data_IF_021900863126
#
_entry.id   IF_021900863126
#
_cell.length_a   1.000
_cell.length_b   1.000
_cell.length_c   1.000
_cell.angle_alpha   90.00
_cell.angle_beta   90.00
_cell.angle_gamma   90.00
#
_symmetry.space_group_name_H-M   'P 1'
#
loop_
_entity.id
_entity.type
_entity.pdbx_description
1 polymer ?
#
# COMPACT_ATOMS: atom_id res chain seq x y z
N UNK A 1 16.06 23.11 5.54
CA UNK A 1 15.12 22.19 4.83
C UNK A 1 15.02 20.69 5.50
N UNK A 2 14.12 20.58 5.93
CA UNK A 2 13.74 18.94 6.27
C UNK A 2 14.31 17.78 5.86
N UNK A 3 14.65 16.44 6.31
CA UNK A 3 15.24 15.14 5.91
C UNK A 3 14.48 14.19 6.13
N UNK A 4 14.03 13.15 5.25
CA UNK A 4 13.06 12.43 5.85
C UNK A 4 13.42 11.12 4.33
N UNK A 5 13.56 9.53 5.41
CA UNK A 5 14.22 8.80 5.60
C UNK A 5 12.29 8.00 4.48
N UNK A 6 12.46 7.28 2.91
CA UNK A 6 11.47 6.78 2.52
C UNK A 6 11.86 5.49 2.55
N UNK A 7 11.33 4.90 3.90
CA UNK A 7 11.05 2.88 3.75
C UNK A 7 10.17 2.61 2.75
N UNK A 8 10.68 1.73 1.78
CA UNK A 8 9.40 1.20 0.93
C UNK A 8 9.05 1.88 -0.31
N UNK A 9 10.56 2.68 -0.36
CA UNK A 9 10.35 3.95 -1.77
C UNK A 9 10.27 3.50 -3.13
N UNK A 10 10.29 1.99 -3.19
CA UNK A 10 10.48 1.47 -4.88
C UNK A 10 8.80 1.04 -5.08
N UNK A 11 7.83 0.62 -3.76
CA UNK A 11 6.24 0.60 -3.74
C UNK A 11 6.14 1.84 -4.55
N UNK A 12 3.84 1.08 -4.55
CA UNK A 12 3.43 2.02 -5.44
C UNK A 12 3.16 3.36 -4.91
N UNK A 13 2.66 2.98 -3.28
CA UNK A 13 2.76 4.25 -2.22
C UNK A 13 3.93 5.34 -2.17
N UNK A 14 5.03 4.68 -1.65
CA UNK A 14 6.47 4.69 -1.63
C UNK A 14 6.82 5.87 -2.56
N UNK A 15 6.74 5.67 -3.63
CA UNK A 15 7.44 6.40 -5.06
C UNK A 15 6.61 7.53 -5.17
N UNK A 16 4.97 7.49 -5.27
CA UNK A 16 4.27 8.96 -5.45
C UNK A 16 4.34 9.78 -3.70
N UNK A 17 4.62 8.96 -2.73
CA UNK A 17 5.53 10.00 -1.74
C UNK A 17 6.94 10.26 -1.87
N UNK A 18 7.71 10.01 -2.46
CA UNK A 18 9.20 10.44 -3.06
C UNK A 18 8.60 11.72 -3.62
N UNK A 19 7.88 11.79 -4.67
CA UNK A 19 7.54 12.78 -5.44
C UNK A 19 6.92 13.99 -4.85
N UNK A 20 5.93 13.91 -3.57
CA UNK A 20 4.95 14.85 -3.23
C UNK A 20 6.21 15.27 -2.30
N UNK A 21 7.06 14.19 -1.73
CA UNK A 21 8.27 15.20 -0.51
C UNK A 21 8.77 16.14 -1.24
N UNK A 22 9.45 15.75 -2.41
CA UNK A 22 10.27 16.61 -3.75
C UNK A 22 9.92 17.64 -4.21
N UNK A 23 8.42 18.03 -4.37
CA UNK A 23 7.47 18.91 -4.86
C UNK A 23 7.29 19.91 -3.69
N UNK A 24 7.47 19.34 -2.12
CA UNK A 24 7.27 20.33 -1.34
C UNK A 24 8.63 20.78 -0.38
N UNK A 25 9.96 20.61 -1.40
CA UNK A 25 11.23 21.33 -1.41
C UNK A 25 12.12 20.11 0.17
N UNK A 26 11.31 18.98 0.67
CA UNK A 26 12.10 17.83 1.51
C UNK A 26 13.43 17.17 0.77
N UNK A 27 14.46 16.83 1.64
CA UNK A 27 15.16 16.09 0.82
C UNK A 27 14.97 14.94 1.51
N UNK A 28 15.15 14.13 0.90
CA UNK A 28 15.04 12.72 0.79
C UNK A 28 16.10 11.33 0.32
N UNK A 29 16.21 10.42 1.36
CA UNK A 29 16.43 9.48 1.18
C UNK A 29 15.65 8.36 0.85
N UNK A 30 16.27 7.60 0.01
CA UNK A 30 15.49 6.65 -0.08
C UNK A 30 16.04 5.29 0.22
N UNK A 31 15.18 4.41 0.98
CA UNK A 31 16.02 2.83 1.56
C UNK A 31 15.60 2.05 0.47
N UNK A 32 16.60 1.66 -0.39
CA UNK A 32 16.52 1.00 -1.45
C UNK A 32 17.22 -0.55 -1.21
N UNK A 33 16.54 -2.30 -1.36
CA UNK A 33 17.49 -3.06 -1.56
C UNK A 33 17.89 -3.04 -3.19
N UNK A 34 17.31 -3.16 -3.93
CA UNK A 34 18.21 -2.63 -5.38
C UNK A 34 17.78 -1.66 -5.85
N UNK A 35 18.83 -0.80 -6.20
CA UNK A 35 18.89 0.35 -7.10
C UNK A 35 18.63 0.52 -8.94
N UNK A 36 18.41 -0.96 -9.18
CA UNK A 36 17.88 -0.49 -10.73
C UNK A 36 16.27 -0.49 -10.74
N UNK A 37 15.53 -0.56 -9.34
CA UNK A 37 14.30 -0.52 -9.53
C UNK A 37 13.67 0.92 -9.37
N UNK A 38 14.49 2.06 -8.70
CA UNK A 38 14.03 3.39 -9.04
C UNK A 38 14.38 4.03 -9.80
N UNK A 39 15.40 3.53 -11.36
CA UNK A 39 15.00 3.91 -13.03
C UNK A 39 14.00 3.91 -13.60
N UNK A 40 12.83 3.10 -13.14
CA UNK A 40 11.93 3.11 -14.01
C UNK A 40 10.70 2.81 -13.31
N UNK A 41 9.95 3.40 -14.17
CA UNK A 41 8.35 3.85 -13.66
C UNK A 41 7.77 2.53 -13.03
N UNK A 42 7.38 2.93 -12.49
CA UNK A 42 6.26 0.88 -11.95
C UNK A 42 4.79 0.92 -12.48
N UNK A 43 4.58 -0.20 -12.50
CA UNK A 43 3.23 -0.85 -13.53
C UNK A 43 2.22 -0.11 -13.64
N UNK A 44 1.96 0.62 -12.40
CA UNK A 44 0.63 1.29 -12.36
C UNK A 44 0.86 2.57 -12.09
N UNK A 45 1.56 2.94 -13.31
CA UNK A 45 2.07 4.53 -13.80
C UNK A 45 2.75 5.51 -12.50
N UNK A 46 3.17 4.89 -11.32
CA UNK A 46 4.21 5.04 -10.46
C UNK A 46 5.28 5.79 -11.52
N UNK A 47 5.61 7.02 -10.63
CA UNK A 47 7.06 7.87 -11.01
C UNK A 47 8.62 6.92 -11.23
N UNK A 48 8.97 6.97 -12.42
CA UNK A 48 10.70 6.45 -11.67
C UNK A 48 11.03 7.79 -10.45
N UNK A 49 11.48 7.42 -9.95
CA UNK A 49 12.22 8.46 -8.46
C UNK A 49 13.81 8.18 -8.54
N UNK A 50 14.69 7.81 -9.21
CA UNK A 50 15.81 8.15 -9.28
C UNK A 50 16.31 9.67 -9.47
N UNK A 51 15.74 10.59 -10.45
CA UNK A 51 15.59 11.64 -10.56
C UNK A 51 15.80 12.49 -9.27
N UNK A 52 14.51 12.34 -8.08
CA UNK A 52 14.22 12.74 -7.28
C UNK A 52 14.68 12.52 -5.93
N UNK A 53 15.80 11.63 -5.58
CA UNK A 53 16.08 11.52 -4.61
C UNK A 53 17.52 12.17 -4.24
N UNK A 54 17.78 12.63 -2.93
CA UNK A 54 19.13 13.38 -3.03
C UNK A 54 19.89 12.10 -2.60
N UNK A 55 19.57 10.89 -1.76
CA UNK A 55 20.32 10.03 -1.38
C UNK A 55 19.93 8.54 -1.28
N UNK A 56 20.12 8.05 -1.98
CA UNK A 56 20.09 6.50 -1.84
C UNK A 56 21.01 5.67 -1.04
N UNK A 57 20.20 5.09 -0.06
CA UNK A 57 20.64 3.77 0.71
C UNK A 57 20.32 2.44 0.63
N UNK A 58 21.45 2.22 0.37
CA UNK A 58 21.26 0.68 0.15
C UNK A 58 21.31 -0.40 1.38
N UNK A 59 20.14 -1.03 1.26
CA UNK A 59 19.76 -1.78 3.06
C UNK A 59 18.27 -2.52 2.78
N UNK A 60 18.74 -3.83 3.70
CA UNK A 60 17.32 -4.15 3.49
C UNK A 60 16.37 -4.14 5.22
N UNK A 61 15.25 -3.36 5.62
CA UNK A 61 14.89 -3.65 6.41
C UNK A 61 14.56 -4.79 7.42
N UNK A 62 14.58 -5.75 6.63
CA UNK A 62 14.76 -7.31 7.66
C UNK A 62 15.96 -7.76 8.36
N UNK A 63 16.76 -7.24 7.62
CA UNK A 63 18.41 -7.32 8.34
C UNK A 63 19.10 -6.22 8.93
N UNK A 64 18.67 -6.05 10.27
CA UNK A 64 19.66 -4.51 11.07
C UNK A 64 20.41 -4.45 10.61
N UNK A 65 21.42 -5.20 10.48
CA UNK A 65 23.09 -5.11 10.18
C UNK A 65 23.42 -4.24 8.55
N UNK A 66 22.20 -4.39 8.16
CA UNK A 66 22.54 -3.93 6.77
C UNK A 66 21.81 -2.42 7.41
N UNK A 67 21.35 -1.65 8.27
CA UNK A 67 20.74 -0.61 8.05
C UNK A 67 22.01 0.36 9.04
N UNK A 68 22.75 0.60 9.23
CA UNK A 68 23.83 1.20 9.94
C UNK A 68 24.05 2.77 9.07
N UNK A 69 23.83 3.87 10.05
CA UNK A 69 23.41 4.94 9.56
C UNK A 69 22.84 5.31 9.15
N UNK A 70 21.71 4.76 8.70
CA UNK A 70 20.26 4.65 7.60
C UNK A 70 19.60 6.16 7.87
N UNK A 71 19.31 5.97 9.43
CA UNK A 71 18.76 7.42 9.94
C UNK A 71 19.80 8.54 10.26
N UNK A 72 21.36 8.56 10.02
CA UNK A 72 22.04 9.55 10.21
C UNK A 72 21.24 10.82 9.84
N UNK A 73 21.32 11.89 10.34
CA UNK A 73 21.27 13.08 10.08
C UNK A 73 19.71 13.43 9.65
N UNK A 74 18.45 12.04 9.71
CA UNK A 74 17.47 12.36 9.58
C UNK A 74 16.47 13.06 10.62
N UNK A 75 15.52 13.64 9.63
CA UNK A 75 14.31 14.19 10.90
C UNK A 75 13.20 13.39 11.03
N UNK A 76 12.90 13.07 9.72
CA UNK A 76 11.47 12.15 9.88
C UNK A 76 11.45 10.79 9.08
N UNK A 77 10.91 9.51 9.71
CA UNK A 77 11.16 8.64 8.68
C UNK A 77 9.77 8.09 8.38
N UNK A 78 9.40 7.94 7.35
CA UNK A 78 8.04 7.59 6.51
C UNK A 78 8.12 6.45 5.94
N UNK A 79 7.73 5.22 6.70
CA UNK A 79 7.07 3.87 6.22
C UNK A 79 6.29 3.55 5.31
N UNK A 80 5.93 2.78 4.28
CA UNK A 80 5.21 2.32 3.22
C UNK A 80 5.31 0.71 3.38
N UNK A 81 6.84 0.12 4.12
CA UNK A 81 6.91 -1.43 3.88
C UNK A 81 5.58 -1.87 4.64
N UNK A 82 5.40 -3.30 2.92
CA UNK A 82 4.15 -4.08 3.99
C UNK A 82 4.32 -5.11 2.57
N UNK A 83 3.72 -6.46 2.81
CA UNK A 83 3.48 -7.49 1.70
C UNK A 83 2.55 -7.41 1.01
N UNK A 84 2.49 -6.80 -0.16
CA UNK A 84 1.43 -6.90 -0.84
C UNK A 84 1.47 -7.91 -2.33
N UNK A 85 2.05 -9.00 -1.73
CA UNK A 85 2.07 -10.04 -2.67
C UNK A 85 2.99 -11.01 -1.97
N UNK A 86 2.74 -12.20 -1.75
CA UNK A 86 2.77 -13.71 -1.62
C UNK A 86 4.85 -13.74 -1.45
N UNK A 87 5.22 -13.30 -0.53
CA UNK A 87 7.19 -13.93 -0.60
C UNK A 87 7.60 -15.14 -0.04
N UNK A 88 7.63 -16.14 -0.73
CA UNK A 88 8.37 -17.45 -0.11
C UNK A 88 9.45 -17.62 0.88
N UNK A 89 10.09 -16.48 1.33
CA UNK A 89 10.99 -16.54 1.93
C UNK A 89 10.73 -15.85 3.30
N UNK A 90 9.97 -14.76 3.24
CA UNK A 90 9.24 -13.90 4.22
C UNK A 90 8.03 -13.72 4.55
N UNK A 91 7.63 -13.91 5.99
CA UNK A 91 6.10 -13.98 6.50
C UNK A 91 5.82 -12.38 6.73
N UNK A 92 4.70 -12.11 6.62
CA UNK A 92 4.22 -10.82 6.61
C UNK A 92 4.78 -9.94 8.22
N UNK A 93 4.56 -10.92 9.19
CA UNK A 93 5.31 -10.24 10.31
C UNK A 93 7.09 -10.00 10.81
N UNK A 94 7.66 -10.28 9.24
CA UNK A 94 9.21 -10.04 8.91
C UNK A 94 9.25 -8.63 8.34
N UNK A 95 8.34 -8.57 7.35
CA UNK A 95 7.96 -7.19 6.60
C UNK A 95 7.38 -6.31 7.26
N UNK A 96 6.12 -7.08 7.38
CA UNK A 96 5.07 -5.45 8.14
C UNK A 96 4.97 -5.25 9.38
N UNK A 97 5.72 -6.16 10.12
CA UNK A 97 5.98 -5.87 11.80
C UNK A 97 7.41 -5.46 11.81
N UNK A 98 8.20 -6.97 11.95
CA UNK A 98 10.08 -6.71 12.31
C UNK A 98 10.50 -5.46 11.76
N UNK A 99 10.38 -5.46 10.40
CA UNK A 99 11.36 -4.44 9.23
C UNK A 99 10.96 -3.03 9.75
N UNK A 100 10.17 -3.02 10.14
CA UNK A 100 9.40 -1.48 10.67
C UNK A 100 9.71 -1.53 12.18
N UNK A 101 9.52 -2.32 13.33
CA UNK A 101 9.92 -2.18 14.10
C UNK A 101 12.19 -1.83 13.79
N UNK A 102 12.62 -2.50 13.43
CA UNK A 102 14.05 -2.48 13.40
C UNK A 102 14.26 -1.32 12.35
N UNK A 103 13.31 -0.20 11.72
CA UNK A 103 13.62 1.15 11.65
C UNK A 103 13.09 2.05 12.63
N UNK A 104 12.39 1.72 13.79
CA UNK A 104 11.42 2.38 14.74
C UNK A 104 13.10 2.60 15.44
N UNK A 105 13.30 0.89 16.16
CA UNK A 105 14.55 1.40 16.88
C UNK A 105 15.77 2.30 16.70
N UNK A 106 16.34 2.33 15.13
CA UNK A 106 17.03 3.26 14.33
C UNK A 106 17.20 4.03 14.80
N UNK A 107 15.64 4.76 14.21
CA UNK A 107 15.47 5.84 14.21
C UNK A 107 15.16 6.81 15.58
N UNK A 108 15.13 5.87 16.57
CA UNK A 108 14.76 6.60 17.98
C UNK A 108 16.33 6.67 18.73
N UNK A 109 17.31 5.89 18.44
CA UNK A 109 18.24 6.02 18.36
C UNK A 109 19.32 7.17 18.07
N UNK A 110 18.51 6.80 16.53
CA UNK A 110 19.10 8.46 15.85
C UNK A 110 18.63 9.78 16.35
N UNK A 111 17.44 10.07 17.09
CA UNK A 111 17.20 11.10 17.41
C UNK A 111 15.98 11.72 15.96
N UNK A 112 15.26 10.69 15.57
CA UNK A 112 14.50 10.90 15.01
C UNK A 112 13.11 11.80 15.26
N UNK A 113 12.52 12.62 14.62
CA UNK A 113 11.71 13.58 15.51
C UNK A 113 10.42 12.69 15.30
N UNK A 114 10.10 12.24 13.96
CA UNK A 114 8.72 11.79 13.63
C UNK A 114 8.64 10.30 12.97
N UNK A 115 7.82 9.53 13.46
CA UNK A 115 7.88 8.44 11.92
C UNK A 115 5.89 8.55 11.75
N UNK A 116 6.34 8.23 10.36
CA UNK A 116 4.52 8.52 9.35
C UNK A 116 5.09 6.80 8.94
N UNK A 117 3.86 5.92 9.51
CA UNK A 117 3.30 4.78 9.23
C UNK A 117 1.82 4.25 8.43
N UNK A 118 2.25 3.85 7.18
CA UNK A 118 0.96 3.51 6.50
C UNK A 118 0.41 1.92 6.74
N UNK A 119 -0.38 1.41 7.06
CA UNK A 119 -1.87 0.93 7.64
C UNK A 119 -3.27 0.63 6.79
N UNK A 120 -3.93 0.00 7.60
CA UNK A 120 -4.93 -0.38 6.48
C UNK A 120 -6.21 0.18 7.29
N UNK A 121 -6.70 0.85 6.66
CA UNK A 121 -8.42 1.33 7.35
C UNK A 121 -9.39 -0.03 7.45
N UNK A 122 -10.00 0.23 8.45
CA UNK A 122 -10.89 -1.05 9.37
C UNK A 122 -9.64 -1.98 9.77
N UNK A 123 -8.67 -1.59 9.99
CA UNK A 123 -7.72 -2.90 10.52
C UNK A 123 -8.01 -4.04 11.87
N UNK A 124 -9.02 -3.50 12.62
CA UNK A 124 -9.50 -3.79 13.78
C UNK A 124 -10.80 -4.84 13.34
N UNK A 125 -11.74 -4.89 12.28
CA UNK A 125 -12.26 -6.16 11.82
C UNK A 125 -11.81 -7.43 10.94
N UNK A 126 -10.78 -6.58 10.75
CA UNK A 126 -9.57 -8.15 10.19
C UNK A 126 -8.70 -8.60 10.72
N UNK A 127 -8.93 -8.81 12.07
CA UNK A 127 -7.49 -9.23 13.02
C UNK A 127 -7.17 -10.59 12.77
N UNK A 128 -8.30 -11.34 12.21
CA UNK A 128 -7.84 -12.62 12.51
C UNK A 128 -6.87 -12.96 10.88
N UNK A 129 -6.27 -11.88 10.09
CA UNK A 129 -5.25 -12.15 8.98
C UNK A 129 -4.05 -11.45 9.40
N UNK A 130 -3.21 -12.79 9.00
CA UNK A 130 -1.74 -12.04 9.70
C UNK A 130 -1.11 -10.90 9.17
N UNK A 131 -0.97 -10.47 8.75
CA UNK A 131 -0.55 -8.88 7.52
C UNK A 131 -1.35 -8.33 8.24
N UNK A 132 -2.64 -7.93 8.90
CA UNK A 132 -3.34 -6.96 9.22
C UNK A 132 -2.94 -7.21 11.22
N UNK A 133 -2.66 -8.63 11.32
CA UNK A 133 -1.87 -8.45 12.85
C UNK A 133 -0.57 -7.80 12.87
N UNK A 134 0.32 -8.45 11.99
CA UNK A 134 1.48 -7.89 12.18
C UNK A 134 1.19 -6.54 11.37
N UNK A 135 0.74 -5.85 10.92
CA UNK A 135 0.65 -3.97 11.21
C UNK A 135 -0.06 -3.72 12.15
N UNK A 136 -1.13 -3.77 12.88
CA UNK A 136 -1.42 -3.27 14.07
C UNK A 136 -0.28 -3.65 15.51
N UNK A 137 -0.11 -4.73 15.49
CA UNK A 137 1.22 -4.71 16.37
C UNK A 137 2.04 -4.04 15.82
N UNK A 138 2.57 -3.66 14.80
CA UNK A 138 3.80 -2.20 14.97
C UNK A 138 3.27 -0.89 15.18
N UNK A 139 1.78 -0.71 14.32
CA UNK A 139 1.19 0.53 15.39
C UNK A 139 1.42 0.59 16.76
N UNK A 140 0.90 -0.20 17.26
CA UNK A 140 1.29 -0.21 19.03
C UNK A 140 2.15 0.00 19.33
N UNK A 141 3.65 -0.52 19.31
CA UNK A 141 4.56 -0.31 18.83
C UNK A 141 4.93 0.95 18.97
N UNK A 142 4.65 1.74 17.83
CA UNK A 142 5.05 2.64 17.47
C UNK A 142 4.24 3.45 18.25
N UNK A 143 3.20 3.54 18.93
CA UNK A 143 2.64 4.26 19.75
C UNK A 143 3.03 4.53 21.32
N UNK A 144 3.37 3.24 21.63
CA UNK A 144 4.80 2.94 22.88
C UNK A 144 6.21 3.50 22.93
N UNK A 145 6.13 3.74 21.12
CA UNK A 145 7.51 4.02 21.74
C UNK A 145 8.51 5.80 21.92
N UNK A 146 7.10 6.48 22.53
CA UNK A 146 7.19 7.59 22.52
C UNK A 146 8.24 9.01 21.83
N UNK A 147 8.18 8.46 20.33
CA UNK A 147 8.26 9.24 19.18
C UNK A 147 7.06 9.88 19.36
N UNK A 148 7.13 11.13 18.28
CA UNK A 148 5.94 11.48 17.66
C UNK A 148 5.15 10.71 16.09
N UNK A 149 4.31 10.59 15.80
CA UNK A 149 3.90 9.71 14.82
C UNK A 149 3.07 9.83 14.47
N UNK A 150 2.37 10.11 13.14
CA UNK A 150 1.44 9.19 12.21
C UNK A 150 1.16 8.03 11.89
N UNK A 151 -0.34 7.49 11.67
CA UNK A 151 -0.64 6.57 11.62
C UNK A 151 -1.57 6.90 10.18
N UNK A 152 -1.35 6.65 8.72
CA UNK A 152 -2.51 6.51 8.00
C UNK A 152 -3.37 5.42 7.60
N UNK A 153 -3.98 5.77 7.47
CA UNK A 153 -4.89 4.35 6.65
C UNK A 153 -5.95 4.52 5.82
N UNK A 154 -5.50 4.30 5.03
CA UNK A 154 -6.30 4.08 3.39
C UNK A 154 -7.03 3.25 3.47
N UNK A 155 -8.12 3.16 2.45
CA UNK A 155 -9.09 2.26 2.21
C UNK A 155 -7.99 1.37 0.88
N UNK A 156 -8.40 0.69 0.00
CA UNK A 156 -7.64 -0.11 -0.86
C UNK A 156 -7.18 1.11 -2.07
N UNK A 157 -6.47 0.60 -3.45
CA UNK A 157 -5.37 2.01 -3.54
C UNK A 157 -6.08 1.19 -5.61
N UNK A 158 -5.43 2.09 -6.51
CA UNK A 158 -5.82 1.93 -7.82
C UNK A 158 -5.18 1.06 -8.31
N UNK A 159 -3.62 0.60 -7.78
CA UNK A 159 -3.13 -0.20 -8.40
C UNK A 159 -3.80 -1.72 -8.00
N UNK A 160 -4.75 -2.12 -7.21
CA UNK A 160 -5.37 -3.03 -6.32
C UNK A 160 -6.32 -3.12 -7.54
N UNK A 161 -7.15 -2.25 -7.95
CA UNK A 161 -8.29 -2.59 -9.42
C UNK A 161 -7.64 -2.56 -9.99
N UNK A 162 -7.07 -2.13 -10.67
CA UNK A 162 -5.91 -2.93 -11.74
C UNK A 162 -5.97 -4.47 -12.22
N UNK A 163 -6.32 -4.96 -11.34
CA UNK A 163 -6.39 -6.18 -11.45
C UNK A 163 -7.93 -6.73 -12.13
N UNK A 164 -8.72 -5.76 -12.08
CA UNK A 164 -10.39 -5.96 -12.25
C UNK A 164 -9.89 -5.53 -13.81
N UNK A 165 -9.30 -4.78 -14.61
CA UNK A 165 -8.79 -4.38 -15.77
C UNK A 165 -7.94 -5.56 -16.46
N UNK A 166 -6.37 -6.62 -15.93
CA UNK A 166 -6.19 -7.76 -15.95
C UNK A 166 -7.37 -8.52 -16.84
N UNK A 167 -7.82 -8.40 -15.37
CA UNK A 167 -9.35 -9.43 -15.65
C UNK A 167 -10.01 -9.80 -16.87
N UNK A 168 -10.49 -8.29 -16.99
CA UNK A 168 -11.13 -8.14 -18.33
C UNK A 168 -10.38 -8.43 -19.73
N UNK A 169 -9.20 -7.77 -19.56
CA UNK A 169 -8.40 -8.06 -20.98
C UNK A 169 -7.83 -10.02 -20.98
N UNK A 170 -8.21 -10.45 -19.96
CA UNK A 170 -8.08 -12.19 -19.90
C UNK A 170 -9.49 -13.18 -20.68
N UNK A 171 -10.65 -12.03 -20.14
CA UNK A 171 -11.76 -12.46 -20.81
C UNK A 171 -12.30 -13.10 -19.88
N UNK A 172 -12.19 -13.30 -18.96
CA UNK A 172 -12.75 -13.49 -17.75
C UNK A 172 -12.91 -12.73 -16.40
N UNK A 173 -13.85 -12.31 -16.23
CA UNK A 173 -14.42 -11.38 -14.99
C UNK A 173 -14.94 -12.03 -13.38
N UNK A 174 -13.83 -12.34 -12.55
CA UNK A 174 -14.28 -13.15 -11.34
C UNK A 174 -14.84 -12.02 -10.09
N UNK A 175 -15.94 -11.94 -9.23
CA UNK A 175 -16.75 -11.26 -8.43
C UNK A 175 -16.44 -12.27 -6.88
N UNK A 176 -16.18 -11.84 -6.06
CA UNK A 176 -16.81 -12.26 -4.65
C UNK A 176 -18.13 -11.80 -4.48
N UNK A 177 -19.16 -12.98 -3.94
CA UNK A 177 -20.31 -12.68 -3.71
C UNK A 177 -20.82 -12.03 -4.61
N UNK A 178 -21.86 -11.03 -4.24
CA UNK A 178 -22.85 -10.68 -4.99
C UNK A 178 -21.89 -9.16 -5.73
N UNK A 179 -20.61 -8.79 -5.49
CA UNK A 179 -20.23 -8.01 -5.60
C UNK A 179 -20.68 -6.35 -5.20
N UNK A 180 -21.34 -6.14 -4.33
CA UNK A 180 -22.19 -4.92 -4.05
C UNK A 180 -21.64 -4.24 -3.03
N UNK A 181 -20.67 -4.65 -2.10
CA UNK A 181 -19.89 -4.16 -1.24
C UNK A 181 -18.96 -2.87 -1.86
N UNK A 182 -18.93 -1.83 -1.36
CA UNK A 182 -18.39 -0.72 -1.86
C UNK A 182 -16.85 -0.12 -1.02
N UNK A 183 -16.21 0.51 -1.91
CA UNK A 183 -15.07 0.99 -1.27
C UNK A 183 -14.93 2.03 -2.17
N UNK A 184 -14.28 3.02 -1.82
CA UNK A 184 -13.14 4.42 -2.16
C UNK A 184 -12.04 3.98 -2.49
N UNK A 185 -11.59 3.57 -3.30
CA UNK A 185 -10.11 3.13 -3.56
C UNK A 185 -9.84 4.90 -3.89
N UNK A 186 -8.39 5.02 -3.43
CA UNK A 186 -7.40 6.29 -3.70
C UNK A 186 -6.16 5.91 -4.46
N UNK A 187 -6.31 6.91 -5.56
CA UNK A 187 -5.11 7.17 -6.25
C UNK A 187 -3.69 7.79 -5.62
N UNK A 188 -2.68 6.66 -5.73
CA UNK A 188 -1.31 7.29 -4.97
C UNK A 188 -0.85 8.58 -5.04
N UNK A 189 -0.94 9.01 -5.90
CA UNK A 189 -0.97 10.63 -6.06
C UNK A 189 -1.69 11.75 -4.93
N UNK A 190 -2.51 11.05 -4.80
CA UNK A 190 -3.83 11.93 -3.81
C UNK A 190 -3.22 11.10 -2.45
N UNK A 191 -3.13 10.12 -2.50
CA UNK A 191 -2.67 9.41 -0.75
C UNK A 191 -1.21 9.88 -0.50
N UNK A 192 -0.31 10.06 -1.20
CA UNK A 192 0.75 10.60 -1.15
C UNK A 192 0.77 12.25 -0.26
N UNK A 193 -0.19 13.22 -0.89
CA UNK A 193 -0.31 14.27 -0.54
C UNK A 193 -0.62 14.27 1.54
N UNK A 194 -1.62 13.37 1.40
CA UNK A 194 -2.15 13.45 2.61
C UNK A 194 -0.76 12.11 3.52
N UNK A 195 -0.23 11.87 3.15
CA UNK A 195 0.87 10.94 3.67
C UNK A 195 2.35 12.16 4.28
N UNK A 196 2.21 13.08 3.20
CA UNK A 196 3.38 14.18 3.70
C UNK A 196 2.59 15.97 4.32
N UNK A 197 1.00 15.43 4.12
CA UNK A 197 -0.17 16.69 5.00
C UNK A 197 0.56 15.65 7.04
N UNK A 198 0.55 14.23 6.91
CA UNK A 198 0.51 13.99 7.89
C UNK A 198 2.18 13.65 8.51
N UNK A 199 3.17 14.02 7.72
CA UNK A 199 4.61 14.33 8.23
C UNK A 199 4.66 15.66 8.58
N UNK A 200 4.19 16.28 8.19
CA UNK A 200 3.61 18.01 8.90
C UNK A 200 3.00 18.29 10.12
N UNK A 201 1.60 18.08 9.92
CA UNK A 201 1.21 17.76 10.97
C UNK A 201 1.04 16.95 12.29
N UNK A 202 -0.05 17.54 13.12
CA UNK A 202 -0.09 17.07 14.17
C UNK A 202 -0.73 15.92 14.49
N UNK A 203 -2.00 15.45 13.81
CA UNK A 203 -2.82 14.12 13.35
C UNK A 203 -2.30 12.62 13.87
N UNK A 204 -2.46 12.13 14.45
CA UNK A 204 -1.78 10.63 15.28
C UNK A 204 -2.84 9.39 14.04
N UNK A 205 -3.63 9.58 13.63
CA UNK A 205 -4.40 8.61 12.93
C UNK A 205 -5.12 9.54 11.46
N UNK A 206 -4.88 9.32 10.49
CA UNK A 206 -5.61 9.53 9.20
C UNK A 206 -6.27 8.69 8.45
N UNK A 207 -7.75 8.41 8.84
CA UNK A 207 -8.37 7.36 7.99
C UNK A 207 -8.66 8.53 6.26
N UNK A 208 -8.56 7.29 5.29
CA UNK A 208 -8.72 8.76 3.77
C UNK A 208 -9.04 7.33 3.08
N UNK A 209 -10.26 7.66 2.07
CA UNK A 209 -10.06 6.80 0.54
C UNK A 209 -10.59 7.91 -0.35
N UNK A 210 -10.60 7.12 -1.66
CA UNK A 210 -10.81 8.11 -3.09
C UNK A 210 -11.83 9.36 -2.81
N UNK A 211 -12.08 10.19 -4.34
CA UNK A 211 -13.28 10.79 -3.99
C UNK A 211 -14.28 10.20 -4.50
N UNK A 212 -14.40 9.05 -4.83
CA UNK A 212 -15.05 8.33 -5.62
C UNK A 212 -15.50 7.00 -4.86
N UNK A 213 -16.95 6.44 -4.85
CA UNK A 213 -17.17 5.09 -4.34
C UNK A 213 -18.18 4.32 -4.99
N UNK A 214 -17.60 3.07 -4.70
CA UNK A 214 -17.98 1.98 -6.24
C UNK A 214 -18.33 0.49 -5.87
N UNK A 215 -19.30 -0.17 -6.13
CA UNK A 215 -19.24 -1.64 -5.42
C UNK A 215 -18.20 -2.02 -6.38
N UNK A 216 -18.09 -3.38 -5.91
CA UNK A 216 -16.59 -3.81 -6.55
C UNK A 216 -17.33 -4.62 -8.27
N UNK A 217 -18.57 -4.68 -7.88
CA UNK A 217 -19.49 -5.15 -9.19
C UNK A 217 -19.35 -3.79 -10.31
N UNK A 218 -19.38 -2.32 -9.66
CA UNK A 218 -18.97 -1.26 -10.54
C UNK A 218 -17.56 -0.78 -11.16
N UNK A 219 -17.12 -1.42 -10.28
CA UNK A 219 -15.51 -1.62 -10.82
C UNK A 219 -15.15 -2.33 -12.09
N UNK A 220 -16.04 -3.63 -11.57
CA UNK A 220 -15.33 -4.46 -12.72
C UNK A 220 -16.18 -4.43 -13.99
N UNK A 221 -17.20 -3.68 -13.99
CA UNK A 221 -17.93 -3.28 -15.65
C UNK A 221 -17.26 -1.90 -15.95
N UNK A 222 -16.81 -1.05 -15.19
CA UNK A 222 -16.09 -0.37 -15.95
C UNK A 222 -14.84 -0.64 -16.23
N UNK A 223 -13.81 -1.59 -15.93
CA UNK A 223 -12.71 -2.14 -15.97
C UNK A 223 -13.20 -3.22 -17.45
N UNK A 224 -14.25 -3.31 -17.73
CA UNK A 224 -14.26 -4.27 -19.08
C UNK A 224 -14.76 -3.59 -19.83
N UNK A 225 -15.51 -2.29 -19.90
CA UNK A 225 -15.92 -1.32 -20.27
C UNK A 225 -14.62 -0.69 -20.90
N UNK A 226 -13.40 -0.01 -20.14
CA UNK A 226 -12.23 0.71 -20.43
C UNK A 226 -11.50 -0.53 -21.84
N UNK A 227 -11.51 -1.63 -21.16
CA UNK A 227 -10.79 -2.73 -21.91
C UNK A 227 -11.65 -2.88 -23.14
N UNK A 228 -12.38 -2.46 -23.33
CA UNK A 228 -13.35 -2.62 -24.92
C UNK A 228 -13.88 -4.11 -24.88
N UNK A 229 -14.00 -5.19 -23.82
CA UNK A 229 -14.67 -6.33 -23.85
C UNK A 229 -15.31 -6.50 -22.95
N UNK A 230 -16.37 -7.82 -23.55
CA UNK A 230 -17.26 -8.69 -22.31
C UNK A 230 -16.51 -9.68 -22.18
N UNK A 231 -15.78 -9.59 -21.22
CA UNK A 231 -15.78 -10.61 -20.31
C UNK A 231 -16.54 -12.05 -19.70
N UNK A 232 -16.42 -12.79 -19.92
CA UNK A 232 -17.52 -14.36 -19.02
C UNK A 232 -17.28 -13.56 -17.70
N UNK A 233 -18.30 -13.05 -16.95
CA UNK A 233 -18.45 -13.18 -15.49
C UNK A 233 -19.26 -14.08 -14.64
N UNK A 234 -18.45 -14.42 -13.27
CA UNK A 234 -18.97 -15.14 -12.59
C UNK A 234 -18.84 -14.42 -11.18
N UNK A 235 -20.07 -14.40 -10.62
CA UNK A 235 -19.93 -14.27 -9.33
C UNK A 235 -19.35 -15.61 -8.31
N UNK A 236 -18.36 -15.82 -7.58
CA UNK A 236 -18.07 -16.92 -6.53
C UNK A 236 -18.15 -16.61 -5.23
N UNK A 237 -19.22 -17.68 -4.46
CA UNK A 237 -19.85 -17.08 -3.45
C UNK A 237 -18.46 -17.26 -2.56
N UNK A 238 -19.49 -16.45 -1.47
CA UNK A 238 -18.35 -15.97 -0.05
C UNK A 238 -17.52 -17.71 0.75
N UNK A 239 -18.66 -18.09 0.80
CA UNK A 239 -18.21 -19.75 1.46
C UNK A 239 -17.15 -20.63 0.43
N UNK A 240 -16.84 -20.41 -0.02
CA UNK A 240 -15.96 -20.77 -1.57
C UNK A 240 -13.98 -20.14 -1.39
N UNK A 241 -14.34 -19.40 -1.21
CA UNK A 241 -13.26 -17.83 -0.79
C UNK A 241 -12.80 -18.42 0.72
N UNK A 242 -13.79 -18.75 1.35
CA UNK A 242 -13.49 -19.21 3.14
C UNK A 242 -12.78 -20.74 3.23
N UNK A 243 -13.56 -21.20 1.87
CA UNK A 243 -12.78 -22.75 1.61
C UNK A 243 -11.40 -22.81 0.83
N UNK A 244 -11.33 -21.83 -0.08
CA UNK A 244 -10.06 -21.83 -0.19
C UNK A 244 -8.77 -21.84 0.76
N UNK A 245 -9.16 -20.57 1.45
CA UNK A 245 -8.45 -19.99 2.62
C UNK A 245 -8.06 -21.55 3.37
N UNK A 246 -9.31 -22.46 4.30
CA UNK A 246 -9.11 -23.16 5.16
C UNK A 246 -8.50 -24.06 4.19
N UNK A 247 -8.37 -24.63 3.47
CA UNK A 247 -7.07 -25.46 2.67
C UNK A 247 -5.91 -25.09 2.43
N UNK A 248 -6.32 -23.83 1.64
CA UNK A 248 -4.44 -23.47 1.68
C UNK A 248 -3.43 -22.79 2.59
N UNK A 249 -4.43 -22.61 3.47
CA UNK A 249 -3.63 -22.48 5.18
C UNK A 249 -2.56 -23.71 5.66
N UNK A 250 -3.11 -24.78 5.07
CA UNK A 250 -1.96 -26.33 4.82
C UNK A 250 -0.95 -26.06 4.32
N UNK A 251 -1.06 -25.51 2.86
CA UNK A 251 -0.49 -25.86 1.70
C UNK A 251 0.83 -23.84 2.20
N UNK A 252 -0.21 -23.17 1.97
CA UNK A 252 0.64 -21.58 2.03
C UNK A 252 0.07 -20.49 2.53
N UNK A 253 0.73 -20.42 3.41
CA UNK A 253 -0.20 -18.88 4.54
C UNK A 253 -0.25 -17.93 4.04
N UNK A 254 0.57 -17.23 2.52
CA UNK A 254 0.13 -16.26 2.15
C UNK A 254 -0.76 -16.36 1.14
N UNK A 255 -1.12 -17.56 0.85
CA UNK A 255 -2.34 -17.70 0.21
C UNK A 255 -3.60 -18.03 0.60
N UNK A 256 -3.39 -17.86 1.79
CA UNK A 256 -4.57 -17.80 2.76
C UNK A 256 -4.79 -16.63 2.96
N UNK A 257 -3.85 -15.92 3.26
CA UNK A 257 -3.86 -14.16 4.10
C UNK A 257 -4.57 -13.35 2.67
N UNK A 258 -4.26 -13.84 1.76
CA UNK A 258 -4.83 -12.89 0.33
C UNK A 258 -6.41 -13.58 0.24
N UNK A 259 -6.74 -14.83 0.21
CA UNK A 259 -7.80 -15.40 0.07
C UNK A 259 -8.98 -14.39 1.38
N UNK A 260 -8.31 -14.63 2.52
CA UNK A 260 -9.13 -13.92 3.98
C UNK A 260 -9.12 -12.38 3.73
N UNK A 261 -7.97 -11.68 2.89
CA UNK A 261 -8.03 -10.48 2.95
C UNK A 261 -9.54 -10.17 1.95
N UNK A 262 -9.45 -10.71 0.34
CA UNK A 262 -9.85 -10.55 -0.72
C UNK A 262 -11.69 -10.81 0.16
N UNK A 263 -12.02 -12.02 1.27
CA UNK A 263 -13.10 -12.41 1.54
C UNK A 263 -13.69 -11.53 2.23
N UNK A 264 -12.98 -10.59 3.24
CA UNK A 264 -13.29 -10.04 4.26
C UNK A 264 -13.86 -8.66 3.83
N UNK A 265 -12.97 -8.22 2.69
CA UNK A 265 -13.39 -6.56 1.97
C UNK A 265 -14.59 -6.99 1.49
N UNK A 266 -14.76 -8.12 1.13
CA UNK A 266 -16.17 -8.53 -0.05
C UNK A 266 -17.43 -8.64 1.09
N UNK A 267 -17.25 -8.48 2.48
CA UNK A 267 -18.29 -8.58 3.66
C UNK A 267 -18.41 -7.87 4.03
N UNK A 268 -17.53 -6.56 4.16
CA UNK A 268 -18.36 -5.09 4.34
C UNK A 268 -17.59 -4.01 3.61
N UNK A 269 -18.47 -2.81 3.54
CA UNK A 269 -17.99 -1.92 3.10
C UNK A 269 -17.01 -1.54 3.69
N UNK A 270 -15.90 -0.56 2.73
CA UNK A 270 -14.79 -0.42 3.39
C UNK A 270 -14.68 1.17 2.59
N UNK A 271 -15.26 1.91 3.27
CA UNK A 271 -15.37 3.77 2.92
C UNK A 271 -14.83 4.57 3.96
N UNK A 272 -13.87 5.18 3.51
CA UNK A 272 -13.30 6.69 4.17
C UNK A 272 -13.75 7.78 3.90
N UNK A 273 -12.72 8.66 4.59
CA UNK A 273 -13.62 10.23 3.99
C UNK A 273 -12.75 10.24 2.92
N UNK A 274 -13.83 10.93 2.08
CA UNK A 274 -12.89 10.93 0.72
C UNK A 274 -11.64 12.52 0.67
N UNK A 275 -11.00 11.93 -0.03
CA UNK A 275 -9.77 12.91 -0.67
C UNK A 275 -9.38 12.43 -1.48
N UNK A 276 -8.89 14.12 -2.98
CA UNK A 276 -8.19 13.79 -4.01
C UNK A 276 -8.69 14.18 -5.32
N UNK A 277 -8.72 14.15 -6.00
CA UNK A 277 -8.89 14.38 -7.45
C UNK A 277 -9.07 13.27 -8.82
N UNK A 278 -8.36 12.41 -8.79
CA UNK A 278 -8.05 11.37 -9.23
C UNK A 278 -9.03 10.81 -9.61
N UNK A 279 -9.44 10.36 -11.17
CA UNK A 279 -10.47 9.74 -10.85
C UNK A 279 -10.36 8.00 -11.44
N UNK A 280 -11.19 6.95 -11.05
CA UNK A 280 -10.53 5.46 -11.10
C UNK A 280 -11.00 4.94 -12.61
N UNK A 281 -11.74 5.94 -13.28
CA UNK A 281 -12.28 5.78 -14.96
C UNK A 281 -10.71 5.88 -15.81
N UNK A 282 -10.24 7.37 -15.67
CA UNK A 282 -8.89 7.82 -16.00
C UNK A 282 -7.76 6.94 -16.15
N UNK A 283 -8.10 6.31 -14.35
CA UNK A 283 -6.81 5.72 -14.43
C UNK A 283 -6.44 4.67 -15.01
N UNK A 284 -7.71 3.91 -15.12
CA UNK A 284 -7.74 2.30 -15.99
C UNK A 284 -7.32 3.21 -17.85
N UNK A 285 -8.51 4.13 -18.11
CA UNK A 285 -7.55 4.35 -19.75
C UNK A 285 -6.02 4.84 -20.06
N UNK A 286 -5.53 5.34 -18.82
CA UNK A 286 -3.86 5.50 -18.96
C UNK A 286 -3.31 4.23 -19.18
N UNK A 287 -3.71 3.39 -18.16
CA UNK A 287 -2.97 1.73 -18.08
C UNK A 287 -3.56 1.17 -19.62
N UNK A 288 -4.40 1.23 -20.13
CA UNK A 288 -4.77 0.82 -21.57
C UNK A 288 -3.87 1.42 -22.35
N UNK A 289 -3.65 2.81 -22.76
CA UNK A 289 -3.10 3.33 -23.35
C UNK A 289 -1.66 3.29 -23.24
N UNK A 290 -0.92 2.73 -22.20
CA UNK A 290 0.53 2.40 -21.92
C UNK A 290 0.53 0.93 -22.45
N UNK A 291 -0.97 -0.14 -22.22
CA UNK A 291 -0.46 -1.53 -22.62
C UNK A 291 -0.70 -1.74 -24.54
N UNK A 292 -1.23 -0.57 -25.56
CA UNK A 292 -1.03 -1.03 -26.64
C UNK A 292 0.08 -0.82 -27.41
N UNK A 293 1.15 -0.19 -26.62
CA UNK A 293 2.54 0.57 -27.09
C UNK A 293 3.29 -0.75 -26.86
#
# INVERSE_FOLDING_TARGET
>A
MKKVLVAGSTGYIGRYVVQELKLRGYWVRALVRDTSKIKQAGPHLEPAIAPLVDQIFVGEATKPSSLDGVCDGIDIVFSSLGMTRPDFVHSPFDVDYKANLNLLRIAMKAGVKKFVYVSVYNAHTMMEIQNIQAHEKFVDELRASGIDYAVVRPTGYFSDMAQFLSMARSGIMLTLGDGAKRSNPIHGADLAGVCVDAVEGDGKVVEVGGPETFSYREVAEMAAEVAGKRPFTASLPLWLADGVAAVTGFINRDIQDIAMFASAVSKADSVAPAHGTHRLREFFMEMERGHGR
#
